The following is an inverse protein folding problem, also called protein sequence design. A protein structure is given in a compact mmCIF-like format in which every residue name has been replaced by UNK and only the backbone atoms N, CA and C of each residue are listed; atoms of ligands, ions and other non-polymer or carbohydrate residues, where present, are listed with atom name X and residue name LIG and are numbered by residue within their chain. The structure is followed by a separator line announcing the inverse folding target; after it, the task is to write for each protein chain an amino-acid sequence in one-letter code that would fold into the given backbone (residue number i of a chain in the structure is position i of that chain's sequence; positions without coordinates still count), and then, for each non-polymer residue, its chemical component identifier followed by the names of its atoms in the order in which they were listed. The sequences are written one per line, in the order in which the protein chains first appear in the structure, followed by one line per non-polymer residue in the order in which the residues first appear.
data_IF_699722135706
#
_entry.id   IF_699722135706
#
_cell.length_a   1.000
_cell.length_b   1.000
_cell.length_c   1.000
_cell.angle_alpha   90.00
_cell.angle_beta   90.00
_cell.angle_gamma   90.00
#
_symmetry.space_group_name_H-M   'P 1'
#
loop_
_entity.id
_entity.type
_entity.pdbx_description
1 polymer ?
#
# COMPACT_ATOMS: atom_id res chain seq x y z
N UNK A 1 38.99 7.37 10.50
CA UNK A 1 37.80 7.38 10.60
C UNK A 1 36.63 6.72 9.41
N UNK A 2 37.57 6.02 7.89
CA UNK A 2 37.34 5.92 6.36
C UNK A 2 37.14 4.70 6.39
N UNK A 3 37.42 3.38 7.44
CA UNK A 3 37.16 1.87 7.07
C UNK A 3 35.66 1.11 7.08
N UNK A 4 34.97 1.82 7.81
CA UNK A 4 33.73 1.10 8.30
C UNK A 4 32.47 1.42 7.12
N UNK A 5 32.51 2.47 5.85
CA UNK A 5 31.31 2.86 5.08
C UNK A 5 31.45 1.86 3.93
N UNK A 6 32.80 1.37 3.45
CA UNK A 6 33.06 0.53 2.49
C UNK A 6 32.88 -0.95 2.30
N UNK A 7 33.14 -1.67 3.46
CA UNK A 7 32.47 -2.70 3.88
C UNK A 7 31.16 -2.70 4.07
N UNK A 8 30.56 -1.85 3.91
CA UNK A 8 28.96 -1.86 3.85
C UNK A 8 28.05 -1.51 2.35
N UNK A 9 29.11 -1.25 2.01
CA UNK A 9 28.75 -1.34 0.69
C UNK A 9 29.17 -2.33 -0.44
N UNK A 10 30.45 -2.84 0.21
CA UNK A 10 30.55 -4.10 -0.55
C UNK A 10 29.87 -5.35 0.16
N UNK A 11 28.87 -5.45 0.89
CA UNK A 11 28.52 -6.38 1.78
C UNK A 11 26.76 -6.27 1.41
N UNK A 12 26.20 -4.74 0.76
CA UNK A 12 25.16 -4.51 0.16
C UNK A 12 25.15 -5.09 -1.22
N UNK A 13 26.34 -4.93 -2.11
CA UNK A 13 26.64 -5.06 -3.52
C UNK A 13 26.37 -6.99 -3.29
N UNK A 14 26.59 -7.80 -2.29
CA UNK A 14 26.69 -8.80 -1.95
C UNK A 14 24.95 -9.49 -2.00
N UNK A 15 24.43 -8.57 -2.02
CA UNK A 15 23.08 -9.45 -1.31
C UNK A 15 22.68 -9.67 -3.09
N UNK A 16 22.49 -11.20 -3.33
CA UNK A 16 22.12 -12.30 -4.35
C UNK A 16 21.14 -10.91 -5.01
N UNK A 17 21.01 -10.59 -6.03
CA UNK A 17 19.56 -10.23 -6.96
C UNK A 17 18.39 -11.07 -6.23
N UNK A 18 17.87 -10.03 -5.59
CA UNK A 18 16.33 -10.27 -4.67
C UNK A 18 16.00 -11.53 -4.07
N UNK A 19 16.63 -11.17 -2.68
CA UNK A 19 15.93 -12.15 -1.58
C UNK A 19 14.32 -11.97 -2.18
N UNK A 20 14.08 -13.05 -2.60
CA UNK A 20 12.18 -13.21 -3.14
C UNK A 20 11.59 -12.59 -2.02
N UNK A 21 11.20 -11.28 -2.42
CA UNK A 21 9.75 -11.00 -2.13
C UNK A 21 8.76 -11.89 -1.86
N UNK A 22 8.38 -12.83 -2.19
CA UNK A 22 7.72 -14.13 -2.51
C UNK A 22 8.42 -14.79 -1.75
N UNK A 23 7.81 -14.95 -0.65
CA UNK A 23 8.66 -15.77 0.31
C UNK A 23 7.41 -17.64 -0.06
N UNK A 24 8.08 -18.62 0.22
CA UNK A 24 7.55 -20.05 -0.54
C UNK A 24 6.65 -19.97 0.48
N UNK A 25 6.44 -19.37 2.22
CA UNK A 25 5.28 -19.33 2.64
C UNK A 25 4.15 -18.53 2.03
N UNK A 26 4.38 -17.85 0.93
CA UNK A 26 3.40 -17.01 0.05
C UNK A 26 2.60 -17.84 -0.73
N UNK A 27 3.55 -18.90 -0.85
CA UNK A 27 2.77 -19.97 -1.84
C UNK A 27 2.11 -20.88 -1.19
N UNK A 28 2.50 -21.22 0.31
CA UNK A 28 1.68 -22.36 1.02
C UNK A 28 0.54 -21.60 1.48
N UNK A 29 0.16 -20.71 1.65
CA UNK A 29 -1.25 -20.03 1.95
C UNK A 29 -2.19 -19.83 0.77
N UNK A 30 -1.83 -20.41 -0.59
CA UNK A 30 -2.61 -21.22 -1.64
C UNK A 30 -3.10 -22.61 -0.87
N UNK A 31 -4.34 -22.93 -0.82
CA UNK A 31 -4.62 -24.49 -0.56
C UNK A 31 -4.41 -25.49 -1.14
N UNK A 32 -3.50 -25.52 -2.18
CA UNK A 32 -2.85 -26.20 -3.06
C UNK A 32 -1.62 -27.37 -2.65
N UNK A 33 -1.43 -28.64 -3.37
CA UNK A 33 -0.26 -29.16 -2.51
C UNK A 33 0.94 -28.40 -4.12
N UNK A 34 1.05 -27.44 -3.99
CA UNK A 34 1.50 -26.41 -5.05
C UNK A 34 2.97 -26.63 -5.51
N UNK A 35 3.73 -27.53 -5.62
CA UNK A 35 5.68 -27.64 -5.62
C UNK A 35 5.82 -26.63 -6.53
N UNK A 36 6.10 -25.46 -6.29
CA UNK A 36 6.52 -24.45 -6.99
C UNK A 36 7.92 -24.57 -7.28
N UNK A 37 8.52 -24.90 -8.78
CA UNK A 37 9.65 -24.71 -9.17
C UNK A 37 10.88 -23.37 -8.69
N UNK A 38 11.57 -23.70 -8.59
CA UNK A 38 12.53 -21.69 -7.92
C UNK A 38 12.83 -21.30 -9.38
N UNK A 39 12.86 -21.52 -10.37
CA UNK A 39 12.67 -20.83 -11.96
C UNK A 39 11.64 -20.07 -11.49
N UNK A 40 9.91 -20.65 -11.34
CA UNK A 40 8.81 -20.40 -11.27
C UNK A 40 8.36 -19.19 -10.30
N UNK A 41 9.09 -19.09 -9.05
CA UNK A 41 9.09 -17.98 -7.85
C UNK A 41 9.92 -17.19 -8.31
N UNK A 42 10.81 -17.07 -8.88
CA UNK A 42 12.29 -16.20 -10.19
C UNK A 42 11.29 -15.60 -10.23
N UNK A 43 10.58 -15.86 -11.79
CA UNK A 43 9.96 -15.00 -12.80
C UNK A 43 8.44 -14.65 -12.08
N UNK A 44 8.22 -15.38 -11.17
CA UNK A 44 7.08 -14.53 -10.14
C UNK A 44 7.24 -13.03 -9.39
N UNK A 45 8.10 -13.65 -8.67
CA UNK A 45 8.84 -12.55 -8.31
C UNK A 45 9.28 -11.03 -9.22
N UNK A 46 9.99 -11.24 -10.04
CA UNK A 46 10.37 -10.36 -11.48
C UNK A 46 8.58 -9.87 -11.55
N UNK A 47 7.90 -10.83 -12.22
CA UNK A 47 6.97 -9.88 -12.63
C UNK A 47 6.12 -9.13 -11.10
N UNK A 48 5.49 -9.91 -10.32
CA UNK A 48 5.23 -8.95 -9.17
C UNK A 48 5.83 -7.30 -8.78
N UNK A 49 7.45 -7.59 -9.04
CA UNK A 49 8.00 -6.38 -8.74
C UNK A 49 7.78 -5.36 -10.24
N UNK A 50 7.89 -5.99 -11.09
CA UNK A 50 7.73 -4.97 -12.47
C UNK A 50 5.93 -4.41 -12.03
N UNK A 51 5.42 -5.20 -11.65
CA UNK A 51 4.47 -4.48 -11.76
C UNK A 51 3.98 -3.98 -10.26
N UNK A 52 4.49 -3.83 -9.09
CA UNK A 52 4.61 -2.51 -8.38
C UNK A 52 5.24 -1.24 -8.86
N UNK A 53 6.40 -1.48 -9.34
CA UNK A 53 7.09 0.01 -10.10
C UNK A 53 6.23 0.41 -11.06
N UNK A 54 5.13 -0.48 -11.62
CA UNK A 54 4.04 0.38 -12.59
C UNK A 54 3.06 1.17 -11.96
N UNK A 55 2.55 0.53 -10.75
CA UNK A 55 1.42 0.45 -10.00
C UNK A 55 1.94 2.14 -9.37
N UNK A 56 3.07 2.04 -9.04
CA UNK A 56 3.45 3.30 -7.89
C UNK A 56 4.10 4.44 -9.05
N UNK A 57 4.44 4.23 -10.19
CA UNK A 57 3.77 4.90 -11.23
C UNK A 57 3.07 5.98 -11.73
N UNK A 58 1.82 4.58 -11.66
CA UNK A 58 0.68 5.69 -12.24
C UNK A 58 0.42 6.11 -10.95
N UNK A 59 0.32 5.72 -9.82
CA UNK A 59 -0.07 6.22 -8.67
C UNK A 59 0.24 7.97 -8.24
N UNK A 60 1.11 7.85 -8.30
CA UNK A 60 2.41 8.98 -8.70
C UNK A 60 1.53 10.16 -9.97
N UNK A 61 1.62 9.68 -10.88
CA UNK A 61 0.62 10.14 -11.92
C UNK A 61 -0.58 10.58 -11.32
N UNK A 62 -1.50 9.82 -10.86
CA UNK A 62 -2.78 10.35 -10.23
C UNK A 62 -3.18 11.47 -9.40
N UNK A 63 -2.43 11.41 -8.36
CA UNK A 63 -1.70 12.10 -7.50
C UNK A 63 -1.64 13.83 -7.96
N UNK A 64 -0.28 13.82 -8.91
CA UNK A 64 -0.16 14.95 -9.98
C UNK A 64 -1.24 15.37 -10.44
N UNK A 65 -1.96 14.72 -11.30
CA UNK A 65 -2.96 14.89 -12.19
C UNK A 65 -4.00 15.73 -11.35
N UNK A 66 -4.31 15.37 -9.90
CA UNK A 66 -5.31 16.15 -8.70
C UNK A 66 -4.72 16.90 -8.24
N UNK A 67 -3.66 17.79 -8.84
CA UNK A 67 -2.60 18.46 -7.96
C UNK A 67 -2.25 18.24 -6.71
N UNK A 68 -2.14 17.00 -6.05
CA UNK A 68 -1.75 16.35 -5.33
C UNK A 68 -0.11 15.90 -5.13
N UNK A 69 0.47 15.82 -4.04
CA UNK A 69 2.00 15.52 -3.96
C UNK A 69 1.77 14.35 -2.71
N UNK A 70 0.67 14.07 -2.43
CA UNK A 70 -0.18 13.13 -1.48
C UNK A 70 -0.88 12.17 -2.33
N UNK A 71 -0.83 10.56 -2.26
CA UNK A 71 -1.42 9.46 -3.01
C UNK A 71 -2.64 9.19 -1.81
N UNK A 72 -3.77 9.44 -2.26
CA UNK A 72 -4.80 9.01 -1.60
C UNK A 72 -5.75 7.40 -2.10
N UNK A 73 -6.57 7.34 -1.26
CA UNK A 73 -7.51 6.20 -1.12
C UNK A 73 -8.31 6.19 -3.11
N UNK A 74 -8.65 6.95 -3.67
CA UNK A 74 -9.23 7.55 -4.49
C UNK A 74 -7.93 7.33 -6.18
N UNK A 75 -6.65 7.55 -5.81
CA UNK A 75 -5.55 7.33 -7.09
C UNK A 75 -5.87 5.82 -6.72
N UNK A 76 -5.60 4.90 -5.55
CA UNK A 76 -5.76 3.45 -5.72
C UNK A 76 -7.07 2.90 -6.30
N UNK A 77 -8.40 3.28 -5.82
CA UNK A 77 -9.30 3.10 -6.77
C UNK A 77 -9.36 3.10 -8.20
N UNK A 78 -8.85 4.26 -8.89
CA UNK A 78 -8.60 4.61 -10.33
C UNK A 78 -7.74 3.91 -11.04
N UNK A 79 -6.55 3.03 -10.34
CA UNK A 79 -5.96 2.11 -10.61
C UNK A 79 -6.44 0.56 -11.37
N UNK A 80 -7.55 0.65 -10.12
CA UNK A 80 -8.59 -0.69 -10.80
C UNK A 80 -9.28 -0.42 -11.68
N UNK A 81 -9.77 0.41 -12.36
CA UNK A 81 -10.89 1.04 -12.75
C UNK A 81 -10.75 0.01 -14.18
N UNK A 82 -10.37 -0.86 -14.81
CA UNK A 82 -10.22 -1.57 -15.70
C UNK A 82 -10.16 -3.50 -15.50
N UNK A 83 -10.55 -3.05 -14.39
CA UNK A 83 -10.91 -4.99 -13.84
C UNK A 83 -12.03 -4.24 -12.87
N UNK A 84 -13.54 -4.53 -12.88
CA UNK A 84 -14.69 -3.99 -12.31
C UNK A 84 -15.06 -5.09 -10.92
N UNK A 85 -14.22 -6.55 -11.21
CA UNK A 85 -14.17 -7.23 -9.99
C UNK A 85 -12.75 -7.01 -8.67
N UNK A 86 -11.65 -6.60 -9.02
CA UNK A 86 -10.89 -5.57 -8.22
C UNK A 86 -11.43 -4.40 -7.91
N UNK A 87 -11.82 -3.75 -8.51
CA UNK A 87 -12.72 -2.31 -8.05
C UNK A 87 -13.50 -2.68 -6.89
N UNK A 88 -14.75 -3.68 -7.35
CA UNK A 88 -15.52 -4.23 -6.21
C UNK A 88 -14.91 -4.88 -5.18
N UNK A 89 -14.06 -5.42 -4.85
CA UNK A 89 -13.32 -5.98 -4.16
C UNK A 89 -12.21 -4.76 -3.00
N UNK A 90 -11.89 -4.19 -3.67
CA UNK A 90 -11.46 -3.07 -3.07
C UNK A 90 -11.86 -2.01 -2.54
N UNK A 91 -13.27 -1.42 -3.04
CA UNK A 91 -14.20 -1.27 -2.49
C UNK A 91 -14.40 -1.17 -1.62
N UNK A 92 -15.32 -2.74 -1.26
CA UNK A 92 -15.65 -3.30 -0.27
C UNK A 92 -14.58 -2.80 1.47
N UNK A 93 -13.47 -3.56 0.92
CA UNK A 93 -12.43 -3.26 1.89
C UNK A 93 -12.12 -1.38 2.30
N UNK A 94 -12.35 -0.89 1.26
CA UNK A 94 -12.19 0.70 1.46
C UNK A 94 -13.23 1.10 2.31
N UNK A 95 -14.49 0.89 2.54
CA UNK A 95 -15.47 1.01 2.92
C UNK A 95 -15.63 0.34 4.60
N UNK A 96 -15.06 -1.22 4.83
CA UNK A 96 -14.45 -1.60 5.91
C UNK A 96 -13.67 -0.72 6.60
N UNK A 97 -12.39 -0.28 6.19
CA UNK A 97 -11.24 0.99 6.40
C UNK A 97 -12.45 1.91 6.81
N UNK A 98 -12.67 2.47 6.40
CA UNK A 98 -13.59 3.95 6.79
C UNK A 98 -14.50 3.38 8.16
N UNK A 99 -15.50 2.14 8.36
CA UNK A 99 -16.14 1.90 9.28
C UNK A 99 -15.47 1.46 10.80
N UNK A 100 -14.16 1.42 10.37
CA UNK A 100 -12.80 0.98 11.88
C UNK A 100 -12.68 2.05 12.00
N UNK A 101 -12.65 3.59 11.61
CA UNK A 101 -12.12 4.53 12.09
C UNK A 101 -12.87 5.76 12.66
N UNK A 102 -14.47 5.15 12.17
CA UNK A 102 -15.42 6.09 12.75
C UNK A 102 -15.59 5.79 14.02
N UNK A 103 -15.38 4.86 15.07
CA UNK A 103 -15.42 4.52 16.07
C UNK A 103 -14.44 5.76 16.90
N UNK A 104 -13.24 5.95 16.40
CA UNK A 104 -12.36 7.06 16.63
C UNK A 104 -12.03 8.17 16.92
N UNK A 105 -13.39 8.69 15.68
CA UNK A 105 -13.48 10.24 15.42
C UNK A 105 -14.50 10.96 16.41
N UNK A 106 -15.13 9.86 17.16
CA UNK A 106 -16.54 10.63 18.23
C UNK A 106 -15.26 10.42 19.73
N UNK A 107 -14.45 9.84 19.91
CA UNK A 107 -13.65 10.43 21.01
C UNK A 107 -12.71 11.48 20.93
N UNK A 108 -12.02 11.82 20.06
CA UNK A 108 -11.63 13.44 20.00
C UNK A 108 -12.00 14.39 19.45
N UNK A 109 -13.46 14.99 19.52
CA UNK A 109 -14.57 15.54 19.91
C UNK A 109 -14.38 16.41 20.89
N UNK A 110 -13.73 17.27 21.26
CA UNK A 110 -13.84 18.05 22.57
C UNK A 110 -15.45 18.12 23.03
N UNK A 111 -16.22 18.06 23.94
CA UNK A 111 -17.66 18.44 24.51
C UNK A 111 -17.22 19.83 24.46
N UNK A 112 -17.68 20.82 23.75
CA UNK A 112 -17.06 22.23 24.33
C UNK A 112 -17.34 23.89 23.12
N UNK A 113 -18.73 23.78 22.58
CA UNK A 113 -19.29 25.14 22.05
C UNK A 113 -20.28 25.34 22.62
N UNK A 114 -21.18 25.66 23.62
CA UNK A 114 -22.52 26.17 23.98
C UNK A 114 -22.51 27.24 22.90
N UNK A 115 -23.86 27.01 22.02
CA UNK A 115 -24.36 28.48 21.62
C UNK A 115 -24.52 29.88 22.28
N UNK A 116 -23.70 30.79 22.51
CA UNK A 116 -24.21 32.20 23.07
C UNK A 116 -25.03 32.64 22.84
N UNK A 117 -26.03 32.48 23.94
CA UNK A 117 -27.09 33.45 24.25
C UNK A 117 -26.81 35.00 23.61
N UNK A 118 -28.12 35.37 23.02
CA UNK A 118 -28.05 36.65 22.43
C UNK A 118 -28.79 37.63 24.28
N UNK A 119 -28.43 38.55 24.54
CA UNK A 119 -28.56 39.50 25.64
C UNK A 119 -30.08 39.57 25.41
N UNK A 120 -31.22 40.17 26.04
CA UNK A 120 -32.45 40.54 25.95
C UNK A 120 -32.16 41.92 26.80
N UNK A 121 -32.93 43.18 25.94
CA UNK A 121 -32.82 44.26 26.84
C UNK A 121 -33.16 44.60 28.11
#
# INVERSE_FOLDING_TARGET
MASNNQQAEHEEARRPIAQPFVDSSALDSLDADFNATPQFIGALTELVYAQIQNSAHDLDLFSKHAGRNVITTDDVMLLTRRNEALEALLGQELDRMRAADEPNKKRTRPAGTMPKAKPKQ
#
